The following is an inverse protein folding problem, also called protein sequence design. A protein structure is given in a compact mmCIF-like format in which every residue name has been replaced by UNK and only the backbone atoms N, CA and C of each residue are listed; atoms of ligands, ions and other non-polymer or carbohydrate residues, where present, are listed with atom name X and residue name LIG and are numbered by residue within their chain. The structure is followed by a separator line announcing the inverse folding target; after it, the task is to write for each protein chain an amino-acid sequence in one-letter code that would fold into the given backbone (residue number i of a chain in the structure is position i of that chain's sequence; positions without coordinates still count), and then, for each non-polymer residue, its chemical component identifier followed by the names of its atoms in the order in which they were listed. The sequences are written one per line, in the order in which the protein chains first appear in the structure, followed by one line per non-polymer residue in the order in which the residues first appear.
data_IF_355821159162
#
_entry.id   IF_355821159162
#
_cell.length_a   1.000
_cell.length_b   1.000
_cell.length_c   1.000
_cell.angle_alpha   90.00
_cell.angle_beta   90.00
_cell.angle_gamma   90.00
#
_symmetry.space_group_name_H-M   'P 1'
#
loop_
_entity.id
_entity.type
_entity.pdbx_description
1 polymer ?
#
# COMPACT_ATOMS: atom_id res chain seq x y z
N UNK A 1 10.65 -21.14 0.39
CA UNK A 1 9.97 -19.71 -0.02
C UNK A 1 9.27 -19.54 0.78
N UNK A 2 9.00 -18.71 1.43
CA UNK A 2 7.29 -18.78 2.61
C UNK A 2 6.26 -18.33 1.95
N UNK A 3 5.42 -19.38 2.72
CA UNK A 3 3.68 -19.64 2.04
C UNK A 3 3.20 -18.20 1.67
N UNK A 4 3.70 -16.98 1.81
CA UNK A 4 3.31 -15.32 1.76
C UNK A 4 3.40 -15.62 0.18
N UNK A 5 5.00 -15.71 -0.15
CA UNK A 5 5.76 -15.48 -1.26
C UNK A 5 5.09 -15.72 -2.76
N UNK A 6 4.88 -17.20 -1.90
CA UNK A 6 4.25 -18.59 -3.15
C UNK A 6 2.82 -17.47 -3.46
N UNK A 7 1.97 -17.39 -2.57
CA UNK A 7 0.52 -16.76 -2.80
C UNK A 7 0.90 -15.71 -3.82
N UNK A 8 1.79 -14.77 -3.13
CA UNK A 8 1.89 -13.55 -3.99
C UNK A 8 2.66 -13.32 -5.23
N UNK A 9 3.61 -14.34 -5.38
CA UNK A 9 4.27 -14.83 -6.84
C UNK A 9 3.54 -15.04 -7.84
N UNK A 10 2.47 -16.23 -7.31
CA UNK A 10 1.05 -16.92 -7.95
C UNK A 10 0.42 -15.78 -8.56
N UNK A 11 0.05 -14.88 -7.72
CA UNK A 11 -1.10 -13.72 -8.40
C UNK A 11 -0.12 -12.79 -9.41
N UNK A 12 1.06 -12.21 -8.69
CA UNK A 12 1.96 -11.59 -10.16
C UNK A 12 2.35 -12.50 -11.16
N UNK A 13 2.35 -13.52 -11.23
CA UNK A 13 3.15 -14.45 -12.12
C UNK A 13 2.32 -13.69 -13.87
N UNK A 14 1.08 -13.94 -13.92
CA UNK A 14 0.41 -13.85 -14.69
C UNK A 14 -0.40 -12.32 -15.56
N UNK A 15 0.28 -10.88 -15.15
CA UNK A 15 -0.10 -10.24 -15.14
C UNK A 15 1.48 -8.70 -15.18
N UNK A 16 0.97 -8.11 -16.49
CA UNK A 16 2.19 -7.00 -16.54
C UNK A 16 1.57 -6.05 -16.52
N UNK A 17 2.15 -5.29 -15.31
CA UNK A 17 2.19 -3.68 -14.78
C UNK A 17 2.91 -2.57 -15.56
N UNK A 18 2.53 -1.25 -15.78
CA UNK A 18 3.34 -0.03 -16.58
C UNK A 18 3.87 0.39 -15.18
N UNK A 19 3.37 0.49 -13.74
CA UNK A 19 4.08 1.27 -12.84
C UNK A 19 3.47 0.20 -11.17
N UNK A 20 4.40 -0.23 -10.79
CA UNK A 20 4.25 -0.37 -9.69
C UNK A 20 5.43 0.28 -8.19
N UNK A 21 3.97 0.10 -7.41
CA UNK A 21 4.48 0.29 -5.93
C UNK A 21 4.50 -0.73 -5.02
N UNK A 22 6.01 -0.82 -3.89
CA UNK A 22 5.81 -2.20 -3.24
C UNK A 22 6.87 -1.10 -1.71
N UNK A 23 5.51 -1.13 -0.64
CA UNK A 23 5.71 -1.29 0.56
C UNK A 23 5.89 -1.56 1.53
N UNK A 24 6.95 -1.82 2.12
CA UNK A 24 7.81 -2.66 3.11
C UNK A 24 8.78 -2.35 3.62
N UNK A 25 8.71 -2.99 4.86
CA UNK A 25 9.84 -2.71 6.01
C UNK A 25 11.46 -3.49 5.01
N UNK A 26 11.21 -4.36 4.95
CA UNK A 26 12.72 -5.25 3.93
C UNK A 26 12.12 -5.53 2.52
N UNK A 27 13.53 -6.23 2.12
CA UNK A 27 12.99 -6.12 0.51
C UNK A 27 12.27 -7.54 0.41
N UNK A 28 11.58 -7.49 -0.36
CA UNK A 28 10.57 -9.08 -0.11
C UNK A 28 11.31 -9.84 -1.09
N UNK A 29 11.46 -11.00 -1.27
CA UNK A 29 11.72 -11.48 -2.34
C UNK A 29 10.94 -12.19 -3.45
N UNK A 30 9.84 -11.71 -3.69
CA UNK A 30 9.26 -11.81 -4.45
C UNK A 30 9.06 -10.31 -5.37
N UNK A 31 9.74 -9.53 -5.50
CA UNK A 31 10.20 -8.55 -5.54
C UNK A 31 10.58 -8.56 -7.28
N UNK A 32 11.39 -9.50 -7.42
CA UNK A 32 11.71 -9.97 -8.59
C UNK A 32 11.01 -10.97 -9.56
N UNK A 33 9.81 -11.19 -9.34
CA UNK A 33 8.72 -11.68 -9.87
C UNK A 33 7.47 -10.61 -9.64
N UNK A 34 7.92 -9.51 -9.53
CA UNK A 34 6.83 -8.26 -10.47
C UNK A 34 7.49 -7.83 -11.97
N UNK A 35 6.64 -8.19 -12.45
CA UNK A 35 6.90 -8.00 -13.87
C UNK A 35 6.12 -6.18 -14.35
N UNK A 36 7.14 -5.39 -14.08
CA UNK A 36 6.92 -3.87 -14.23
C UNK A 36 7.58 -3.24 -15.18
N UNK A 37 6.85 -2.16 -16.14
CA UNK A 37 8.30 -1.35 -16.50
C UNK A 37 9.04 -0.59 -15.29
N UNK A 38 8.59 -0.28 -14.56
CA UNK A 38 9.00 0.58 -13.58
C UNK A 38 8.22 -0.02 -12.56
N UNK A 39 9.34 0.14 -11.58
CA UNK A 39 8.79 -0.42 -9.65
C UNK A 39 9.55 0.44 -9.02
N UNK A 40 8.95 1.03 -7.84
CA UNK A 40 9.65 1.87 -6.53
C UNK A 40 9.27 1.23 -5.97
N UNK A 41 10.47 0.72 -4.81
CA UNK A 41 9.93 0.44 -3.62
C UNK A 41 10.44 1.17 -2.27
N UNK A 42 9.92 1.61 -1.43
CA UNK A 42 9.55 2.15 -0.34
C UNK A 42 9.37 1.69 1.33
N UNK A 43 10.27 2.00 2.21
CA UNK A 43 9.60 0.96 3.36
C UNK A 43 9.35 2.07 4.58
N UNK A 44 9.43 3.29 3.54
CA UNK A 44 9.20 5.16 4.45
C UNK A 44 8.04 5.38 5.37
N UNK A 45 6.58 4.70 5.10
CA UNK A 45 5.42 4.49 5.84
C UNK A 45 5.20 4.23 7.39
N UNK A 46 6.40 3.04 7.97
CA UNK A 46 6.80 2.48 9.31
C UNK A 46 7.47 3.75 9.99
N UNK A 47 6.46 3.87 10.98
CA UNK A 47 7.37 4.30 12.30
C UNK A 47 8.55 3.55 13.04
N UNK A 48 9.51 2.91 11.82
CA UNK A 48 10.76 2.19 12.04
C UNK A 48 11.82 2.80 12.68
N UNK A 49 13.09 2.30 13.14
CA UNK A 49 13.88 3.27 13.60
C UNK A 49 14.91 3.06 12.68
N UNK A 50 14.59 2.21 11.79
CA UNK A 50 15.61 2.01 10.68
C UNK A 50 14.76 1.40 9.35
N UNK A 51 14.65 2.92 8.52
CA UNK A 51 13.61 2.84 6.95
C UNK A 51 14.79 2.65 6.31
N UNK A 52 14.95 1.64 4.99
CA UNK A 52 15.12 1.47 3.85
C UNK A 52 14.79 2.18 2.63
N UNK A 53 15.14 3.12 2.11
CA UNK A 53 14.78 4.06 1.27
C UNK A 53 13.79 5.36 1.37
N UNK A 54 12.81 6.03 0.55
CA UNK A 54 11.93 6.82 0.60
C UNK A 54 11.16 6.95 1.90
N UNK A 55 11.38 8.11 2.76
CA UNK A 55 10.58 8.95 4.31
C UNK A 55 9.31 9.21 3.39
N UNK A 56 8.11 9.06 3.38
CA UNK A 56 6.85 9.65 2.93
C UNK A 56 5.82 9.94 3.95
N UNK A 57 5.45 11.52 4.28
CA UNK A 57 4.32 12.03 4.90
C UNK A 57 2.99 10.80 4.50
N UNK A 58 2.29 10.94 5.39
CA UNK A 58 1.20 9.61 4.68
C UNK A 58 -0.05 11.32 4.61
N UNK A 59 0.13 12.82 4.92
CA UNK A 59 -0.83 13.50 4.30
C UNK A 59 0.00 14.11 3.29
N UNK A 60 1.31 13.38 2.69
CA UNK A 60 2.17 14.01 1.86
C UNK A 60 2.37 13.13 0.75
N UNK A 61 1.94 12.52 0.09
CA UNK A 61 2.16 11.86 -0.88
C UNK A 61 2.92 12.76 -2.25
N UNK A 62 4.18 12.07 -2.81
CA UNK A 62 4.76 12.35 -4.08
C UNK A 62 4.38 12.22 -5.38
N UNK A 63 2.95 11.15 -5.24
CA UNK A 63 2.96 10.70 -6.74
C UNK A 63 1.26 11.13 -6.86
N UNK A 64 1.85 11.24 -8.62
CA UNK A 64 0.49 12.13 -9.48
C UNK A 64 -0.73 10.84 -9.40
N UNK A 65 -1.95 11.54 -9.54
CA UNK A 65 -3.40 10.95 -9.86
C UNK A 65 -3.09 9.96 -10.75
N UNK A 66 -3.60 8.96 -10.34
CA UNK A 66 -3.87 7.55 -10.97
C UNK A 66 -2.25 6.80 -11.86
N UNK A 67 -1.44 7.04 -11.19
CA UNK A 67 0.29 6.68 -11.41
C UNK A 67 0.64 5.36 -11.18
N UNK A 68 0.33 4.37 -10.35
CA UNK A 68 0.30 3.17 -9.84
C UNK A 68 -0.73 2.07 -10.85
N UNK A 69 -0.42 1.41 -11.43
CA UNK A 69 -1.07 -0.06 -12.02
C UNK A 69 -1.39 -1.24 -10.46
N UNK A 70 -0.41 -1.43 -9.57
CA UNK A 70 -0.34 -2.05 -8.37
C UNK A 70 0.66 -1.47 -7.40
N UNK A 71 0.00 -1.79 -6.39
CA UNK A 71 0.47 -1.27 -4.86
C UNK A 71 0.54 -2.87 -4.19
N UNK A 72 1.89 -3.41 -3.53
CA UNK A 72 1.93 -3.99 -2.98
C UNK A 72 2.41 -3.41 -1.35
N UNK A 73 1.68 -3.63 -0.11
CA UNK A 73 1.79 -3.65 0.87
C UNK A 73 1.80 -3.94 1.65
N UNK A 74 3.33 -4.50 2.37
CA UNK A 74 4.06 -5.96 2.92
C UNK A 74 3.94 -5.39 4.07
N UNK A 75 3.90 -6.01 5.69
CA UNK A 75 3.64 -5.82 6.93
C UNK A 75 4.29 -3.69 7.59
N UNK A 76 3.03 -3.08 6.28
CA UNK A 76 3.35 -1.58 6.37
C UNK A 76 1.86 -1.28 6.35
N UNK A 77 0.95 -1.75 6.70
CA UNK A 77 -0.62 -1.00 7.60
C UNK A 77 -0.57 -0.59 8.89
N UNK A 78 -1.12 0.64 8.38
CA UNK A 78 -1.53 1.28 10.31
C UNK A 78 -2.77 0.36 10.66
N UNK A 79 -2.04 0.77 12.02
CA UNK A 79 -3.65 -0.01 12.89
C UNK A 79 -4.18 0.69 13.53
N UNK A 80 -3.87 2.41 13.76
CA UNK A 80 -4.97 3.61 13.90
C UNK A 80 -5.62 3.63 12.65
N UNK A 81 -7.11 3.99 12.83
CA UNK A 81 -8.34 3.75 11.87
C UNK A 81 -8.16 5.55 11.33
N UNK A 82 -7.72 6.34 11.84
CA UNK A 82 -7.70 8.00 10.86
C UNK A 82 -6.57 8.13 10.06
N UNK A 83 -5.23 7.19 10.21
CA UNK A 83 -4.16 7.56 9.92
C UNK A 83 -4.16 6.47 8.41
N UNK A 84 -4.69 5.32 8.81
CA UNK A 84 -5.10 4.06 7.51
C UNK A 84 -6.31 4.93 6.99
N UNK A 85 -7.21 5.50 7.23
CA UNK A 85 -8.50 6.53 6.39
C UNK A 85 -7.43 7.16 5.40
N UNK A 86 -6.52 8.02 5.86
CA UNK A 86 -6.22 9.13 5.19
C UNK A 86 -4.78 8.30 4.11
N UNK A 87 -4.15 7.14 4.56
CA UNK A 87 -3.73 6.34 3.54
C UNK A 87 -4.23 5.89 2.59
N UNK A 88 -5.52 5.44 2.65
CA UNK A 88 -6.41 4.99 1.56
C UNK A 88 -6.93 5.82 0.22
N UNK A 89 -7.53 6.91 1.73
CA UNK A 89 -7.66 7.95 0.67
C UNK A 89 -6.62 8.46 -0.32
N UNK A 90 -5.60 8.34 -0.20
CA UNK A 90 -4.17 8.58 -0.93
C UNK A 90 -3.97 7.63 -1.86
N UNK A 91 -3.88 5.81 -1.16
CA UNK A 91 -3.51 5.05 -2.68
C UNK A 91 -4.86 5.31 -3.39
N UNK A 92 -6.31 5.41 -3.59
CA UNK A 92 -6.92 5.50 -4.13
C UNK A 92 -7.13 6.93 -4.97
N UNK A 93 -6.17 8.03 -4.83
CA UNK A 93 -5.77 9.09 -5.26
C UNK A 93 -4.52 8.44 -6.63
N UNK A 94 -3.67 7.94 -5.87
CA UNK A 94 -2.60 7.62 -7.03
C UNK A 94 -2.94 5.84 -7.78
N UNK A 95 -3.66 5.15 -7.29
CA UNK A 95 -4.48 4.09 -8.33
C UNK A 95 -4.81 4.50 -9.46
N UNK A 96 -4.51 3.85 -10.49
CA UNK A 96 -5.26 3.78 -11.46
C UNK A 96 -6.66 2.81 -11.62
N UNK A 97 -7.74 3.09 -12.48
CA UNK A 97 -9.02 2.98 -12.37
C UNK A 97 -9.14 1.23 -12.23
N UNK A 98 -8.29 0.48 -12.86
CA UNK A 98 -8.29 -0.89 -12.58
C UNK A 98 -7.11 -1.42 -12.12
N UNK A 99 -6.34 -0.68 -10.97
CA UNK A 99 -4.98 -0.81 -10.24
C UNK A 99 -5.19 -2.09 -8.94
N UNK A 100 -4.39 -3.20 -9.14
CA UNK A 100 -4.49 -3.84 -8.39
C UNK A 100 -3.41 -3.55 -6.86
N UNK A 101 -4.66 -3.78 -5.38
CA UNK A 101 -3.88 -3.76 -4.70
C UNK A 101 -3.36 -4.96 -3.82
N UNK A 102 -2.21 -5.27 -3.44
CA UNK A 102 -2.03 -6.86 -2.65
C UNK A 102 -1.47 -6.07 -0.92
N UNK A 103 -1.60 -6.83 -0.06
CA UNK A 103 -1.96 -6.84 1.16
C UNK A 103 -1.17 -8.19 1.80
N UNK A 104 -0.22 -7.81 2.48
CA UNK A 104 0.74 -9.32 3.03
C UNK A 104 0.60 -8.81 4.07
N UNK A 105 0.41 -9.67 5.45
CA UNK A 105 0.60 -9.93 6.56
C UNK A 105 0.58 -8.89 7.50
N UNK A 106 -0.69 -7.78 7.22
CA UNK A 106 -0.79 -7.02 8.76
C UNK A 106 -1.43 -7.39 10.18
N UNK A 107 0.21 -7.43 10.85
CA UNK A 107 0.61 -8.07 12.03
C UNK A 107 -0.72 -7.92 13.07
N UNK A 108 -1.25 -6.79 13.16
CA UNK A 108 -2.73 -6.34 14.36
C UNK A 108 -4.13 -6.19 13.62
N UNK A 109 -4.40 -6.12 12.20
CA UNK A 109 -5.64 -6.52 11.77
C UNK A 109 -5.74 -7.68 11.11
N UNK A 110 -6.96 -7.99 11.55
CA UNK A 110 -8.19 -8.63 11.23
C UNK A 110 -8.71 -9.15 10.07
N UNK A 111 -8.70 -9.73 9.38
CA UNK A 111 -9.10 -9.85 7.67
C UNK A 111 -10.71 -9.12 7.48
N UNK A 112 -11.52 -9.31 8.27
CA UNK A 112 -12.63 -8.22 8.21
C UNK A 112 -12.32 -7.23 8.27
N UNK A 113 -11.62 -6.20 9.31
CA UNK A 113 -11.59 -4.77 9.56
C UNK A 113 -11.02 -4.28 8.44
N UNK A 114 -9.83 -5.09 8.23
CA UNK A 114 -9.10 -4.66 6.81
C UNK A 114 -10.10 -4.46 5.52
N UNK A 115 -10.57 -5.81 5.12
CA UNK A 115 -11.92 -5.61 3.92
C UNK A 115 -12.90 -4.84 4.32
N UNK A 116 -13.54 -4.44 4.93
CA UNK A 116 -14.61 -3.37 5.63
C UNK A 116 -13.92 -2.27 5.28
N UNK A 117 -12.71 -1.70 5.80
CA UNK A 117 -11.70 -0.41 5.69
C UNK A 117 -11.84 0.15 4.03
N UNK A 118 -11.24 -1.28 3.60
CA UNK A 118 -11.30 -0.97 1.96
C UNK A 118 -12.27 -1.32 1.09
N UNK A 119 -13.43 -1.74 1.49
CA UNK A 119 -14.64 -1.38 1.41
C UNK A 119 -15.47 0.64 0.99
N UNK A 120 -15.62 0.61 2.49
CA UNK A 120 -16.02 1.82 2.31
C UNK A 120 -14.95 2.70 2.14
N UNK A 121 -13.75 2.55 0.98
CA UNK A 121 -13.06 3.71 0.43
C UNK A 121 -12.36 3.49 -0.70
N UNK A 122 -13.99 2.56 -1.67
CA UNK A 122 -13.57 2.23 -2.72
C UNK A 122 -12.69 0.99 -3.68
N UNK A 123 -12.69 0.29 -2.71
CA UNK A 123 -11.62 -0.59 -3.00
C UNK A 123 -12.61 -2.28 -3.02
N UNK A 124 -12.95 -2.84 -4.11
CA UNK A 124 -14.34 -4.14 -4.29
C UNK A 124 -12.63 -5.34 -3.79
N UNK A 125 -12.90 -6.58 -3.07
CA UNK A 125 -12.35 -7.50 -2.85
C UNK A 125 -11.92 -8.33 -4.00
N UNK A 126 -11.04 -8.95 -4.40
CA UNK A 126 -11.08 -9.83 -5.21
C UNK A 126 -10.89 -11.27 -4.75
N UNK A 127 -9.77 -11.33 -4.13
CA UNK A 127 -9.06 -12.41 -3.10
C UNK A 127 -8.56 -11.84 -1.63
N UNK A 128 -9.17 -13.31 -1.29
CA UNK A 128 -8.71 -13.76 0.34
C UNK A 128 -8.07 -14.83 0.82
N UNK A 129 -6.91 -14.84 0.94
CA UNK A 129 -6.19 -16.23 1.48
C UNK A 129 -5.29 -16.24 2.66
N UNK A 130 -5.48 -17.39 3.15
CA UNK A 130 -5.23 -17.36 4.66
C UNK A 130 -3.40 -18.41 4.36
N UNK A 131 -2.21 -17.41 4.99
CA UNK A 131 -1.29 -18.04 4.95
C UNK A 131 -0.84 -19.04 5.24
N UNK A 132 -1.67 -19.49 6.75
CA UNK A 132 -1.74 -21.06 7.27
C UNK A 132 -3.24 -21.66 6.86
N UNK A 133 -3.26 -22.29 5.88
CA UNK A 133 -4.39 -23.22 5.83
C UNK A 133 -4.25 -24.56 6.53
N UNK A 134 -5.35 -24.91 7.37
CA UNK A 134 -5.74 -25.59 7.83
C UNK A 134 -6.42 -27.39 6.75
N UNK A 135 -6.96 -28.40 7.23
CA UNK A 135 -7.40 -29.22 6.31
C UNK A 135 -8.91 -29.29 6.13
N UNK A 136 -9.25 -28.59 6.91
CA UNK A 136 -10.84 -28.52 6.95
C UNK A 136 -11.21 -27.34 6.36
N UNK A 137 -12.17 -27.60 5.15
CA UNK A 137 -12.41 -25.91 4.76
C UNK A 137 -13.73 -25.71 5.47
N UNK A 138 -14.14 -26.01 6.40
CA UNK A 138 -15.58 -25.20 7.73
C UNK A 138 -14.58 -23.94 8.01
N UNK A 139 -13.48 -25.10 8.75
CA UNK A 139 -12.43 -23.94 9.66
C UNK A 139 -11.81 -22.72 9.12
N UNK A 140 -11.16 -23.63 7.67
CA UNK A 140 -10.66 -22.43 6.52
C UNK A 140 -11.71 -21.30 6.26
N UNK A 141 -12.68 -21.54 6.27
CA UNK A 141 -13.61 -20.16 6.13
C UNK A 141 -13.76 -19.07 7.35
N UNK A 142 -14.35 -19.91 8.34
CA UNK A 142 -14.07 -19.33 9.58
C UNK A 142 -13.03 -18.35 9.93
N UNK A 143 -11.51 -18.81 9.64
CA UNK A 143 -10.36 -18.60 9.71
C UNK A 143 -10.15 -17.26 8.95
N UNK A 144 -10.55 -17.87 7.63
CA UNK A 144 -10.55 -16.27 6.57
C UNK A 144 -11.20 -15.18 7.24
N UNK A 145 -11.79 -14.74 8.04
CA UNK A 145 -12.38 -13.69 8.27
C UNK A 145 -11.46 -13.43 9.89
N UNK A 146 -11.20 -14.46 10.60
CA UNK A 146 -11.00 -13.79 11.68
C UNK A 146 -9.37 -13.66 12.44
N UNK A 147 -8.16 -14.30 10.97
CA UNK A 147 -7.06 -14.45 11.37
C UNK A 147 -6.05 -13.21 10.76
N UNK A 148 -4.87 -13.42 11.54
CA UNK A 148 -4.20 -11.66 11.10
C UNK A 148 -2.86 -12.21 9.95
N UNK A 149 -3.15 -13.74 9.42
CA UNK A 149 -2.26 -14.25 8.54
C UNK A 149 -2.59 -14.58 7.44
N UNK A 150 -2.90 -13.38 6.69
CA UNK A 150 -3.36 -13.78 5.37
C UNK A 150 -2.94 -12.91 4.16
N UNK A 151 -3.00 -12.89 2.84
CA UNK A 151 -3.02 -12.02 1.89
C UNK A 151 -3.72 -11.71 1.15
N UNK A 152 -4.52 -10.24 1.37
CA UNK A 152 -5.99 -10.04 0.53
C UNK A 152 -5.48 -9.55 -0.76
N UNK A 153 -6.23 -9.41 -1.36
CA UNK A 153 -6.23 -8.17 -2.92
C UNK A 153 -7.45 -7.99 -3.17
N UNK A 154 -7.16 -6.25 -3.35
CA UNK A 154 -8.08 -5.34 -3.64
C UNK A 154 -7.90 -4.67 -5.10
N UNK A 155 -9.09 -4.54 -5.86
CA UNK A 155 -8.85 -3.38 -7.33
C UNK A 155 -9.79 -1.97 -6.86
N UNK A 156 -9.23 -1.32 -7.29
CA UNK A 156 -9.97 0.16 -7.17
C UNK A 156 -11.31 0.06 -8.29
N UNK A 157 -12.22 0.63 -7.17
CA UNK A 157 -13.69 0.34 -7.92
C UNK A 157 -13.96 1.69 -8.79
N UNK A 158 -14.43 1.47 -10.32
CA UNK A 158 -14.33 3.23 -10.98
C UNK A 158 -15.43 3.31 -10.72
N UNK A 159 -16.19 2.73 -10.17
CA UNK A 159 -17.58 3.85 -9.99
C UNK A 159 -17.53 4.19 -8.56
N UNK A 160 -17.06 4.23 -7.63
CA UNK A 160 -16.43 5.23 -6.28
C UNK A 160 -16.29 6.36 -6.85
N UNK A 161 -17.68 7.04 -6.46
CA UNK A 161 -17.60 8.82 -6.24
C UNK A 161 -16.69 9.26 -4.96
N UNK A 162 -15.49 8.99 -4.77
CA UNK A 162 -15.11 10.01 -3.79
C UNK A 162 -15.21 11.60 -3.68
N UNK A 163 -15.96 11.93 -3.09
CA UNK A 163 -16.05 13.20 -2.97
C UNK A 163 -14.74 14.62 -3.42
N UNK A 164 -15.02 14.90 -4.89
CA UNK A 164 -13.93 15.38 -5.35
C UNK A 164 -13.49 16.46 -4.55
N UNK A 165 -14.39 17.13 -3.88
CA UNK A 165 -13.95 18.59 -3.10
C UNK A 165 -13.39 17.93 -1.89
N UNK A 166 -12.96 16.78 -1.30
CA UNK A 166 -12.11 16.74 -0.17
C UNK A 166 -10.63 15.94 -0.45
N UNK A 167 -10.44 15.57 -2.18
CA UNK A 167 -9.36 15.20 -2.78
C UNK A 167 -8.71 16.76 -3.07
N UNK A 168 -9.52 17.49 -3.18
CA UNK A 168 -9.18 19.07 -3.44
C UNK A 168 -8.23 20.05 -2.77
N UNK A 169 -8.96 19.72 -1.74
CA UNK A 169 -8.45 20.35 0.10
C UNK A 169 -7.52 19.43 -0.03
N UNK A 170 -7.00 18.20 -0.02
CA UNK A 170 -5.73 17.33 0.11
C UNK A 170 -4.62 18.10 -1.06
N UNK A 171 -5.33 18.59 -1.66
CA UNK A 171 -4.20 19.38 -2.90
C UNK A 171 -4.32 20.42 -2.28
N UNK A 172 -4.77 21.34 -1.88
CA UNK A 172 -4.79 22.75 -1.57
C UNK A 172 -4.25 23.13 -0.28
N UNK A 173 -3.71 22.07 0.85
CA UNK A 173 -3.42 22.16 2.02
C UNK A 173 -2.29 22.16 2.07
N UNK A 174 -1.40 22.28 0.82
CA UNK A 174 0.03 21.41 0.18
C UNK A 174 0.67 22.40 -0.46
N UNK A 175 0.59 23.80 -1.02
CA UNK A 175 1.78 25.00 -1.36
C UNK A 175 1.90 25.65 -0.15
N UNK A 176 3.23 25.64 0.75
CA UNK A 176 3.60 25.95 1.34
C UNK A 176 5.11 25.15 1.51
N UNK A 177 5.47 24.58 -0.10
CA UNK A 177 7.02 24.33 -0.24
C UNK A 177 7.69 25.05 -0.50
N UNK A 178 8.47 26.36 0.59
CA UNK A 178 9.95 26.40 0.05
C UNK A 178 10.52 26.09 -0.90
N UNK A 179 10.48 26.57 -2.16
CA UNK A 179 11.46 25.52 -3.04
C UNK A 179 12.85 25.64 -2.78
N UNK A 180 13.00 24.76 -2.25
CA UNK A 180 14.90 24.61 -2.35
C UNK A 180 15.39 23.96 -3.69
N UNK A 181 15.64 24.81 -4.21
CA UNK A 181 16.19 24.38 -5.88
C UNK A 181 17.75 23.55 -4.93
N UNK A 182 17.87 22.21 -5.26
CA UNK A 182 19.57 21.74 -4.73
C UNK A 182 19.97 22.58 -6.49
N UNK A 183 20.66 23.40 -6.37
CA UNK A 183 22.22 23.40 -7.02
C UNK A 183 23.28 22.92 -6.72
N UNK A 184 23.88 22.73 -7.20
CA UNK A 184 25.16 21.55 -7.03
C UNK A 184 25.83 23.03 -5.74
N UNK A 185 26.78 22.30 -4.61
CA UNK A 185 27.30 22.86 -4.06
C UNK A 185 26.81 23.82 -2.92
N UNK A 186 26.98 23.54 -1.20
CA UNK A 186 27.38 24.12 -0.90
C UNK A 186 27.38 23.55 1.06
N UNK A 187 28.34 23.71 1.37
CA UNK A 187 28.93 22.77 3.17
C UNK A 187 27.32 22.88 3.63
N UNK A 188 27.07 21.71 4.67
CA UNK A 188 27.01 21.27 5.85
C UNK A 188 26.90 23.10 7.13
N UNK A 189 25.70 23.47 7.21
CA UNK A 189 25.59 24.00 8.52
C UNK A 189 24.55 22.90 9.35
N UNK A 190 24.63 22.81 10.21
CA UNK A 190 23.77 22.72 11.60
C UNK A 190 23.28 24.15 12.24
N UNK A 191 22.39 23.73 12.36
CA UNK A 191 21.67 24.38 13.18
C UNK A 191 20.09 23.95 14.28
N UNK A 192 20.03 23.26 15.48
CA UNK A 192 19.38 23.61 16.40
C UNK A 192 18.54 24.65 16.56
N UNK A 193 17.27 24.96 16.37
CA UNK A 193 16.46 25.09 17.70
C UNK A 193 15.03 24.08 17.38
#
# INVERSE_FOLDING_TARGET
MEAKEKIISRYLHNRWYKKALVISSNEPKYLTKIHSLSLVFCSGYLKQAKSIGCKFDVSSWPFDHKFFDLIVIDHAFFDDKDDANIFLKQLHFCMADDGDIIIADTKNIRAYNLVSRFLVNGFLSKNLQLINKSDSIALNLMKRLVSKNFIAVFKKDIFFKFDGLEAKKLIERKIVCKKIYSNANIKQVNKKI
#
